data_IF_358683403573
#
_entry.id   IF_358683403573
#
_cell.length_a   1.000
_cell.length_b   1.000
_cell.length_c   1.000
_cell.angle_alpha   90.00
_cell.angle_beta   90.00
_cell.angle_gamma   90.00
#
_symmetry.space_group_name_H-M   'P 1'
#
loop_
_entity.id
_entity.type
_entity.pdbx_description
1 polymer ?
#
# COMPACT_ATOMS: atom_id res chain seq x y z
N UNK A 1 75.35 2.27 8.11
CA UNK A 1 76.23 1.99 7.41
C UNK A 1 75.87 1.83 6.35
N UNK A 2 76.29 2.70 5.74
CA UNK A 2 76.03 2.79 3.50
C UNK A 2 74.57 1.90 3.38
N UNK A 3 73.49 2.96 2.97
CA UNK A 3 73.38 3.53 1.56
C UNK A 3 72.48 2.66 0.62
N UNK A 4 71.93 2.69 -0.49
CA UNK A 4 71.27 3.87 -1.10
C UNK A 4 70.19 3.31 -2.10
N UNK A 5 68.96 4.24 -2.35
CA UNK A 5 68.53 4.46 -3.34
C UNK A 5 66.99 5.67 -3.47
N UNK A 6 67.29 6.41 -2.96
CA UNK A 6 66.76 7.13 -4.84
C UNK A 6 65.35 7.10 -4.71
N UNK A 7 64.84 8.46 -5.53
CA UNK A 7 64.60 9.67 -6.25
C UNK A 7 63.85 10.96 -5.11
N UNK A 8 64.29 11.95 -5.40
CA UNK A 8 63.83 13.01 -5.34
C UNK A 8 64.05 13.76 -6.54
N UNK A 9 62.63 14.96 -6.89
CA UNK A 9 62.63 15.66 -7.84
C UNK A 9 61.79 16.55 -7.39
N UNK A 10 62.23 17.60 -7.44
CA UNK A 10 61.69 19.06 -6.76
C UNK A 10 62.00 20.19 -7.55
N UNK A 11 61.21 21.21 -8.49
CA UNK A 11 61.52 22.72 -8.59
C UNK A 11 60.19 22.85 -8.99
N UNK A 12 59.60 23.76 -8.14
CA UNK A 12 59.16 25.06 -8.29
C UNK A 12 59.48 25.40 -8.66
N UNK A 13 58.12 26.29 -9.54
CA UNK A 13 57.23 27.12 -8.98
C UNK A 13 56.86 28.05 -10.14
N UNK A 14 55.11 28.55 -9.85
CA UNK A 14 54.75 30.07 -10.11
C UNK A 14 53.42 30.21 -9.82
N UNK A 15 53.31 31.42 -9.31
CA UNK A 15 52.60 31.96 -8.20
C UNK A 15 50.89 32.13 -8.61
N UNK A 16 50.19 32.04 -7.73
CA UNK A 16 48.79 32.86 -7.98
C UNK A 16 48.06 32.89 -6.47
N UNK A 17 48.08 33.47 -5.60
CA UNK A 17 47.57 34.72 -5.33
C UNK A 17 46.10 34.07 -4.31
N UNK A 18 46.51 33.94 -3.05
CA UNK A 18 45.27 34.31 -2.22
C UNK A 18 44.48 35.15 -1.70
N UNK A 19 43.27 35.36 -2.32
CA UNK A 19 42.02 36.49 -2.05
C UNK A 19 41.11 36.18 -1.11
N UNK A 20 40.46 36.33 0.13
CA UNK A 20 39.81 36.80 -0.05
C UNK A 20 38.23 36.42 0.26
N UNK A 21 37.88 35.68 1.51
CA UNK A 21 36.39 35.51 1.84
C UNK A 21 35.85 36.79 1.59
N UNK A 22 34.22 36.72 0.74
CA UNK A 22 33.45 37.64 0.83
C UNK A 22 31.82 36.76 1.17
N UNK A 23 31.10 37.00 2.19
CA UNK A 23 30.45 36.92 2.49
C UNK A 23 28.94 37.85 1.35
N UNK A 24 28.90 37.64 0.58
CA UNK A 24 26.79 38.28 -0.25
C UNK A 24 26.45 37.63 -0.76
N UNK A 25 24.95 37.77 -0.01
CA UNK A 25 24.12 37.02 -0.39
C UNK A 25 23.23 37.72 -1.55
N UNK A 26 22.82 36.70 -2.74
CA UNK A 26 22.56 36.57 -3.95
C UNK A 26 20.68 35.82 -3.38
N UNK A 27 20.10 36.48 -3.80
CA UNK A 27 18.18 36.36 -3.92
C UNK A 27 18.37 35.69 -5.36
N UNK A 28 18.11 34.25 -5.65
CA UNK A 28 18.10 33.29 -6.68
C UNK A 28 16.60 33.96 -7.38
N UNK A 29 16.06 34.89 -7.72
CA UNK A 29 14.75 35.28 -8.92
C UNK A 29 14.95 34.22 -10.03
N UNK A 30 13.84 33.74 -10.24
CA UNK A 30 13.30 33.02 -10.92
C UNK A 30 13.66 32.60 -12.37
N UNK A 31 14.34 31.96 -12.88
CA UNK A 31 14.72 31.92 -13.99
C UNK A 31 13.74 30.37 -14.50
N UNK A 32 12.19 30.93 -15.58
CA UNK A 32 11.57 29.35 -15.88
C UNK A 32 12.01 29.00 -17.01
N UNK A 33 13.06 27.75 -16.92
CA UNK A 33 12.97 27.49 -17.90
C UNK A 33 11.85 26.67 -18.46
N UNK A 34 11.13 26.43 -19.84
CA UNK A 34 9.59 25.96 -20.23
C UNK A 34 10.49 24.89 -20.94
N UNK A 35 10.54 23.49 -19.80
CA UNK A 35 11.09 22.16 -20.89
C UNK A 35 9.26 21.37 -20.69
N UNK A 36 8.51 21.73 -21.82
CA UNK A 36 7.43 20.90 -22.31
C UNK A 36 7.32 19.37 -22.00
N UNK A 37 8.12 18.74 -21.08
CA UNK A 37 7.57 17.56 -20.76
C UNK A 37 7.76 17.61 -19.21
N UNK A 38 6.84 17.87 -18.69
CA UNK A 38 6.73 17.73 -16.81
C UNK A 38 6.15 16.53 -16.72
N UNK A 39 6.43 15.32 -16.93
CA UNK A 39 5.46 14.61 -15.98
C UNK A 39 5.31 15.09 -14.48
N UNK A 40 4.68 15.22 -13.65
CA UNK A 40 3.98 15.77 -12.87
C UNK A 40 4.99 14.94 -11.73
N UNK A 41 5.87 15.04 -10.76
CA UNK A 41 5.93 13.63 -9.91
C UNK A 41 5.15 13.87 -8.52
N UNK A 42 4.16 13.38 -8.55
CA UNK A 42 3.21 14.25 -7.39
C UNK A 42 4.08 13.74 -6.02
N UNK A 43 4.22 14.80 -5.35
CA UNK A 43 4.86 15.17 -3.99
C UNK A 43 4.13 14.17 -3.19
N UNK A 44 4.29 12.56 -2.37
CA UNK A 44 3.73 11.74 -1.84
C UNK A 44 4.79 11.67 -0.13
N UNK A 45 3.72 11.25 0.80
CA UNK A 45 4.20 11.19 2.31
C UNK A 45 3.77 9.96 3.20
N UNK A 46 4.73 9.16 4.27
CA UNK A 46 4.09 8.42 4.86
C UNK A 46 3.97 8.41 6.02
N UNK A 47 2.57 8.67 6.46
CA UNK A 47 2.40 8.87 8.37
C UNK A 47 2.47 7.10 8.92
N UNK A 48 3.38 6.95 9.40
CA UNK A 48 3.88 5.65 9.64
C UNK A 48 4.39 4.45 8.88
N UNK A 49 5.34 3.97 9.80
CA UNK A 49 6.41 3.22 8.88
C UNK A 49 6.50 1.74 9.67
N UNK A 50 5.03 1.36 9.37
CA UNK A 50 4.93 -0.04 9.65
C UNK A 50 5.15 -1.15 8.58
N UNK A 51 4.41 -2.00 8.91
CA UNK A 51 4.36 -3.49 7.55
C UNK A 51 3.95 -2.62 6.29
N UNK A 52 2.57 -1.67 6.26
CA UNK A 52 2.37 -1.69 5.24
C UNK A 52 3.31 -0.08 4.89
N UNK A 53 3.59 0.93 6.03
CA UNK A 53 4.32 2.26 5.09
C UNK A 53 5.53 1.59 4.89
N UNK A 54 6.44 0.59 5.09
CA UNK A 54 7.48 0.27 4.66
C UNK A 54 7.58 -0.32 2.96
N UNK A 55 6.66 -0.78 2.87
CA UNK A 55 5.91 -1.67 1.47
C UNK A 55 5.79 -0.37 0.71
N UNK A 56 4.56 0.68 0.81
CA UNK A 56 4.50 1.38 0.35
C UNK A 56 5.56 2.36 -0.49
N UNK A 57 6.53 2.31 0.68
CA UNK A 57 7.85 3.74 0.47
C UNK A 57 8.24 2.43 -0.77
N UNK A 58 8.60 0.54 -0.21
CA UNK A 58 9.37 0.21 -1.65
C UNK A 58 8.52 0.63 -2.91
N UNK A 59 7.36 0.45 -3.12
CA UNK A 59 6.45 0.70 -4.11
C UNK A 59 7.22 2.09 -4.94
N UNK A 60 6.72 3.11 -3.77
CA UNK A 60 6.67 4.29 -4.52
C UNK A 60 8.34 4.52 -4.65
N UNK A 61 9.27 4.10 -4.09
CA UNK A 61 10.98 4.29 -4.88
C UNK A 61 11.21 3.57 -5.91
N UNK A 62 10.35 2.58 -6.62
CA UNK A 62 10.78 1.72 -8.06
C UNK A 62 9.95 2.63 -8.90
N UNK A 63 8.56 3.42 -8.67
CA UNK A 63 7.87 4.24 -9.46
C UNK A 63 8.71 5.94 -9.54
N UNK A 64 9.25 5.93 -11.32
CA UNK A 64 9.98 6.81 -11.16
C UNK A 64 9.22 8.02 -11.64
N UNK A 65 7.69 8.45 -11.44
CA UNK A 65 6.65 9.40 -11.32
C UNK A 65 6.35 9.58 -10.11
N UNK A 66 6.73 9.28 -9.17
CA UNK A 66 6.29 9.57 -7.55
C UNK A 66 7.36 10.07 -7.13
N UNK A 67 7.09 11.56 -6.27
CA UNK A 67 8.49 12.18 -5.36
C UNK A 67 8.04 11.55 -3.79
N UNK A 68 8.50 10.88 -3.31
CA UNK A 68 8.32 10.07 -2.32
C UNK A 68 9.21 11.22 -1.30
N UNK A 69 8.88 12.50 -0.35
CA UNK A 69 9.55 13.62 0.14
C UNK A 69 9.60 13.57 1.55
N UNK A 70 8.55 12.92 2.51
CA UNK A 70 8.67 12.62 3.84
C UNK A 70 8.40 11.53 4.53
N UNK A 71 8.61 10.70 5.54
CA UNK A 71 8.46 9.96 6.40
C UNK A 71 8.30 9.99 7.51
N UNK A 72 7.07 10.06 8.23
CA UNK A 72 6.90 10.29 9.99
C UNK A 72 6.48 8.75 10.58
N UNK A 73 7.71 8.33 11.48
CA UNK A 73 7.77 7.02 11.88
C UNK A 73 7.75 6.77 13.69
N UNK A 74 7.22 7.98 14.27
CA UNK A 74 6.24 7.60 15.53
C UNK A 74 7.87 7.62 16.46
N UNK A 75 8.30 6.57 17.08
CA UNK A 75 9.11 6.46 17.43
C UNK A 75 10.80 6.00 17.20
N UNK A 76 10.64 5.45 15.54
CA UNK A 76 11.75 5.04 14.88
C UNK A 76 12.94 5.78 14.47
N UNK A 77 13.95 5.99 15.13
CA UNK A 77 15.20 6.51 14.79
C UNK A 77 15.51 6.36 12.84
N UNK A 78 16.26 7.12 12.28
CA UNK A 78 16.63 7.25 11.47
C UNK A 78 17.37 5.84 11.12
N UNK A 79 18.70 5.17 12.06
CA UNK A 79 19.22 3.83 11.62
C UNK A 79 18.48 3.09 11.81
N UNK A 80 17.27 2.88 12.49
CA UNK A 80 16.19 1.91 12.60
C UNK A 80 15.28 1.97 12.29
N UNK A 81 14.93 3.08 10.99
CA UNK A 81 14.43 3.16 9.63
C UNK A 81 14.80 2.37 8.51
N UNK A 82 16.22 2.66 8.83
CA UNK A 82 16.74 1.97 7.63
C UNK A 82 16.88 0.66 7.68
N UNK A 83 17.41 0.23 8.89
CA UNK A 83 17.76 -1.15 9.37
C UNK A 83 16.26 -1.99 9.30
N UNK A 84 14.69 -1.92 9.56
CA UNK A 84 13.68 -2.10 9.16
C UNK A 84 13.38 -1.99 7.23
N UNK A 85 13.82 -1.27 6.72
CA UNK A 85 13.59 -1.06 5.42
C UNK A 85 14.66 -1.89 4.28
N UNK A 86 15.83 -2.14 4.71
CA UNK A 86 16.47 -3.11 4.37
C UNK A 86 16.47 -4.09 4.54
N UNK A 87 16.15 -4.94 5.63
CA UNK A 87 15.81 -6.25 5.96
C UNK A 87 14.49 -6.39 6.08
N UNK A 88 13.53 -7.17 5.11
CA UNK A 88 12.27 -7.96 5.55
C UNK A 88 12.31 -9.44 5.82
N UNK A 89 11.54 -10.10 6.21
CA UNK A 89 11.54 -11.35 6.87
C UNK A 89 10.46 -12.08 5.37
N UNK A 90 9.93 -11.20 5.10
CA UNK A 90 8.51 -11.88 4.24
C UNK A 90 9.05 -11.20 2.84
N UNK A 91 9.58 -10.38 2.76
CA UNK A 91 9.80 -9.36 1.19
C UNK A 91 11.48 -9.61 1.17
N UNK A 92 12.09 -10.07 1.68
CA UNK A 92 13.81 -10.18 1.97
C UNK A 92 14.25 -8.77 1.70
N UNK A 93 15.26 -8.56 1.32
CA UNK A 93 16.40 -7.71 1.26
C UNK A 93 15.95 -6.44 0.81
N UNK A 94 16.35 -5.16 1.21
CA UNK A 94 16.06 -4.21 -0.04
C UNK A 94 17.21 -3.96 -1.18
N UNK A 95 16.08 -4.36 -2.65
CA UNK A 95 17.68 -4.34 -3.78
C UNK A 95 17.96 -2.92 -3.76
N UNK A 96 17.66 -2.03 -3.54
CA UNK A 96 18.26 -0.46 -3.27
C UNK A 96 18.96 -0.65 -2.44
N UNK A 97 20.24 0.75 -2.92
CA UNK A 97 20.90 1.03 -1.65
C UNK A 97 20.01 2.13 -0.29
N UNK A 98 20.85 2.00 0.80
CA UNK A 98 19.57 2.50 1.83
C UNK A 98 21.39 3.05 2.95
N UNK A 99 20.65 4.02 3.19
CA UNK A 99 21.85 4.89 3.79
C UNK A 99 20.95 5.87 4.86
N UNK A 100 21.97 6.81 5.31
CA UNK A 100 21.55 7.94 6.35
C UNK A 100 22.10 8.96 6.77
N UNK A 101 21.46 10.14 6.50
CA UNK A 101 22.26 11.29 6.61
C UNK A 101 21.59 12.10 7.95
N UNK A 102 21.98 12.45 8.97
CA UNK A 102 21.28 13.08 9.97
C UNK A 102 19.37 12.46 10.04
N UNK A 103 18.60 13.37 10.12
CA UNK A 103 17.53 12.91 10.13
C UNK A 103 16.96 12.69 8.34
N UNK A 104 17.30 12.40 7.86
CA UNK A 104 16.79 11.98 6.56
C UNK A 104 17.97 10.18 6.55
N UNK A 105 16.63 10.00 5.27
CA UNK A 105 16.84 8.53 4.58
C UNK A 105 17.34 8.40 3.41
N UNK A 106 18.51 8.24 2.60
CA UNK A 106 18.83 7.37 1.51
C UNK A 106 18.55 6.67 0.94
N UNK A 107 17.79 6.46 -0.04
CA UNK A 107 17.81 4.80 -0.73
C UNK A 107 17.77 5.38 -1.97
N UNK A 108 18.43 4.58 -2.65
CA UNK A 108 19.17 5.13 -4.19
C UNK A 108 19.84 6.09 -4.98
N UNK A 109 20.26 6.95 -3.40
CA UNK A 109 20.42 8.15 -4.01
C UNK A 109 19.27 9.26 -3.59
N UNK A 110 17.93 9.04 -3.42
CA UNK A 110 17.20 10.33 -3.47
C UNK A 110 16.91 10.04 -1.67
N UNK A 111 17.17 11.43 -1.22
CA UNK A 111 16.97 11.91 0.07
C UNK A 111 15.54 11.87 0.80
N UNK A 112 15.01 11.45 1.63
CA UNK A 112 14.02 11.58 1.75
C UNK A 112 13.75 12.07 3.96
N UNK A 113 13.42 13.00 3.83
CA UNK A 113 13.26 13.39 4.89
C UNK A 113 12.36 12.68 6.08
N UNK A 114 12.82 12.29 7.17
CA UNK A 114 12.35 11.44 8.29
C UNK A 114 11.92 12.63 9.15
N UNK A 115 10.79 12.27 9.97
CA UNK A 115 10.45 12.73 11.33
C UNK A 115 9.67 11.78 12.56
N UNK A 116 9.77 12.19 13.36
CA UNK A 116 9.32 11.18 14.50
C UNK A 116 8.48 12.41 15.45
N UNK A 117 7.49 12.85 15.34
CA UNK A 117 6.23 13.58 15.81
C UNK A 117 4.81 13.17 15.91
N UNK A 118 4.38 12.89 17.16
CA UNK A 118 3.33 12.37 17.76
C UNK A 118 2.23 13.06 17.49
N UNK A 119 2.27 14.28 16.81
CA UNK A 119 0.93 15.29 16.16
C UNK A 119 1.48 15.22 14.70
N UNK A 120 0.65 14.60 13.80
CA UNK A 120 1.06 14.84 12.36
C UNK A 120 1.07 16.06 11.92
N UNK A 121 0.94 16.94 12.28
CA UNK A 121 0.51 18.68 12.08
C UNK A 121 2.23 19.26 12.54
N UNK A 122 3.04 19.07 13.03
CA UNK A 122 4.04 19.27 13.05
C UNK A 122 5.50 18.81 12.25
N UNK A 123 4.88 17.64 11.45
CA UNK A 123 5.65 16.76 10.41
C UNK A 123 6.30 18.43 9.63
N UNK A 124 4.72 19.26 9.05
CA UNK A 124 4.68 20.44 8.06
C UNK A 124 5.13 19.45 6.87
N UNK A 125 4.36 18.61 6.34
CA UNK A 125 3.89 18.01 5.05
C UNK A 125 3.93 19.23 4.07
N UNK A 126 3.24 20.26 4.01
CA UNK A 126 3.67 21.15 2.78
C UNK A 126 4.67 22.00 2.62
N UNK A 127 5.33 21.69 3.41
CA UNK A 127 6.88 22.34 3.61
C UNK A 127 8.02 21.30 2.76
N UNK A 128 7.79 19.71 2.58
CA UNK A 128 8.21 18.75 2.33
C UNK A 128 7.55 18.37 1.03
N UNK A 129 6.57 19.68 0.52
CA UNK A 129 5.96 19.15 -0.88
C UNK A 129 5.31 17.79 -1.00
N UNK A 130 4.98 17.10 0.12
CA UNK A 130 4.27 15.84 0.16
C UNK A 130 2.43 16.48 0.65
N UNK A 131 1.93 16.60 -0.42
CA UNK A 131 0.66 16.85 -1.05
C UNK A 131 -0.36 15.73 -0.58
N UNK A 132 0.24 14.27 -1.46
CA UNK A 132 -0.60 13.33 -0.70
C UNK A 132 -0.01 12.13 0.25
N UNK A 133 -0.79 12.04 1.53
CA UNK A 133 -0.32 11.48 2.54
C UNK A 133 -0.91 9.96 2.88
N UNK A 134 -0.21 8.89 2.37
CA UNK A 134 -0.30 7.62 2.80
C UNK A 134 -0.49 7.62 4.57
N UNK A 135 -1.50 7.23 5.22
CA UNK A 135 -2.38 7.33 6.58
C UNK A 135 -2.08 5.40 6.98
N UNK A 136 -0.84 5.48 7.49
CA UNK A 136 -0.97 3.92 7.75
C UNK A 136 0.09 3.67 9.36
N UNK A 137 -0.80 4.89 10.26
CA UNK A 137 -0.39 4.14 11.61
C UNK A 137 -1.75 3.37 12.43
N UNK A 138 -2.83 3.19 11.49
CA UNK A 138 -3.79 3.18 12.47
C UNK A 138 -4.80 3.44 12.80
N UNK A 139 -4.38 4.85 13.39
CA UNK A 139 -4.90 5.60 14.77
C UNK A 139 -5.59 6.76 14.24
N UNK A 140 -5.13 7.05 12.94
CA UNK A 140 -5.89 8.92 12.08
C UNK A 140 -7.26 8.16 11.32
N UNK A 141 -8.11 7.12 11.54
CA UNK A 141 -8.88 7.00 10.56
C UNK A 141 -10.43 7.51 10.73
N UNK A 142 -10.32 8.75 11.11
CA UNK A 142 -11.60 9.07 10.95
C UNK A 142 -10.75 11.05 10.02
N UNK A 143 -11.48 11.82 9.62
CA UNK A 143 -11.77 13.42 8.94
C UNK A 143 -11.05 13.90 9.97
N UNK A 144 -11.94 13.94 11.68
CA UNK A 144 -11.73 14.92 12.69
C UNK A 144 -9.95 14.34 12.63
N UNK A 145 -9.51 13.12 12.82
CA UNK A 145 -8.21 12.79 13.66
C UNK A 145 -7.15 13.14 12.76
N UNK A 146 -7.63 12.67 11.35
CA UNK A 146 -6.61 12.85 10.26
C UNK A 146 -6.47 14.29 9.09
N UNK A 147 -7.17 15.18 10.25
CA UNK A 147 -7.13 16.98 10.33
C UNK A 147 -6.05 17.30 10.13
N UNK A 148 -5.42 16.61 11.23
CA UNK A 148 -4.00 17.45 12.07
C UNK A 148 -2.67 17.15 10.39
N UNK A 149 -2.96 16.29 9.90
CA UNK A 149 -1.98 16.06 8.44
C UNK A 149 -2.37 16.81 7.77
N UNK A 150 -3.31 17.79 7.41
CA UNK A 150 -3.98 18.53 6.18
C UNK A 150 -3.29 19.92 6.99
N UNK A 151 -3.79 20.15 8.34
CA UNK A 151 -3.25 21.42 9.00
C UNK A 151 -1.61 21.41 8.44
N UNK A 152 -1.61 20.66 8.61
CA UNK A 152 0.34 20.26 8.37
C UNK A 152 0.80 20.24 7.12
N UNK A 153 -0.13 20.71 6.33
CA UNK A 153 0.07 21.13 4.68
C UNK A 153 -0.03 20.15 3.54
N UNK A 154 -0.33 18.93 3.98
CA UNK A 154 -0.85 17.51 3.07
C UNK A 154 -2.55 18.49 1.74
N UNK A 155 -2.53 18.09 1.40
CA UNK A 155 -3.60 18.33 0.30
C UNK A 155 -4.54 17.13 0.53
N UNK A 156 -3.98 15.83 0.75
CA UNK A 156 -5.34 14.69 0.52
C UNK A 156 -4.33 13.79 1.66
N UNK A 157 -5.35 12.61 2.09
CA UNK A 157 -5.20 11.67 3.37
C UNK A 157 -6.05 10.57 2.36
N UNK A 158 -4.71 9.42 2.54
CA UNK A 158 -5.09 8.10 1.97
C UNK A 158 -4.72 7.19 3.15
N UNK A 159 -6.73 6.48 3.80
CA UNK A 159 -5.84 5.96 4.88
C UNK A 159 -5.96 4.39 4.37
N UNK A 160 -4.96 3.75 4.71
CA UNK A 160 -4.09 2.28 4.74
C UNK A 160 -5.13 1.17 5.48
N UNK A 161 -6.50 1.69 6.05
CA UNK A 161 -7.59 1.03 6.42
C UNK A 161 -8.70 1.85 6.12
N UNK A 162 -9.87 0.88 6.58
CA UNK A 162 -11.37 0.97 6.40
C UNK A 162 -11.25 2.20 7.32
N UNK A 163 -12.16 3.61 6.89
CA UNK A 163 -13.02 4.34 7.63
C UNK A 163 -13.15 3.90 8.81
N UNK A 164 -13.24 4.80 9.66
CA UNK A 164 -13.91 4.78 11.27
C UNK A 164 -15.29 6.18 10.85
N UNK A 165 -15.19 6.75 9.78
CA UNK A 165 -16.85 7.45 9.18
C UNK A 165 -17.32 7.27 7.85
N UNK A 166 -17.90 8.23 7.86
CA UNK A 166 -17.87 8.85 6.41
C UNK A 166 -17.35 8.79 5.04
N UNK A 167 -15.41 8.70 5.42
CA UNK A 167 -14.62 8.71 3.89
C UNK A 167 -14.72 8.20 3.34
N UNK A 168 -14.88 8.76 2.09
CA UNK A 168 -15.11 7.41 0.94
C UNK A 168 -14.46 6.71 0.28
N UNK A 169 -14.84 5.36 0.36
CA UNK A 169 -13.97 4.13 0.42
C UNK A 169 -13.51 3.98 -1.23
N UNK A 170 -12.40 3.66 -1.99
CA UNK A 170 -12.15 2.91 -3.23
C UNK A 170 -11.13 1.79 -3.22
N UNK A 171 -11.62 1.10 -4.25
CA UNK A 171 -11.41 0.22 -4.22
C UNK A 171 -10.84 0.31 -5.63
N UNK A 172 -9.36 0.28 -6.25
CA UNK A 172 -9.27 0.57 -7.18
C UNK A 172 -9.45 -1.47 -8.23
N UNK A 173 -9.58 -1.06 -9.57
CA UNK A 173 -10.46 -1.97 -10.56
C UNK A 173 -11.80 -2.11 -10.15
N UNK A 174 -12.38 -1.00 -9.00
CA UNK A 174 -14.08 -1.71 -9.38
C UNK A 174 -14.62 -0.51 -9.05
N UNK A 175 -14.73 0.88 -8.43
CA UNK A 175 -15.05 2.18 -8.11
C UNK A 175 -14.24 3.06 -8.16
N UNK A 176 -13.25 3.01 -8.80
CA UNK A 176 -12.41 4.31 -8.70
C UNK A 176 -12.94 5.14 -9.40
N UNK A 177 -13.99 5.23 -10.20
CA UNK A 177 -14.51 6.31 -11.28
C UNK A 177 -15.18 7.22 -10.30
N UNK A 178 -15.69 6.40 -8.92
CA UNK A 178 -16.44 7.56 -8.34
C UNK A 178 -15.99 8.30 -7.59
N UNK A 179 -14.45 8.70 -7.58
CA UNK A 179 -13.61 9.83 -7.01
C UNK A 179 -14.11 11.07 -8.04
N UNK A 180 -14.37 12.04 -7.88
CA UNK A 180 -14.42 13.30 -8.13
C UNK A 180 -13.35 14.18 -7.83
N UNK A 181 -12.87 14.12 -6.96
CA UNK A 181 -11.65 14.92 -6.44
C UNK A 181 -12.03 16.17 -4.98
N UNK A 182 -13.56 15.66 -4.77
CA UNK A 182 -14.19 16.61 -3.52
C UNK A 182 -13.97 15.96 -1.92
N UNK A 183 -13.18 14.89 -2.08
CA UNK A 183 -12.78 14.00 -0.64
C UNK A 183 -11.27 14.40 -0.66
N UNK A 184 -10.80 15.00 0.91
CA UNK A 184 -9.97 15.50 1.10
C UNK A 184 -9.18 13.93 1.67
N UNK A 185 -10.34 12.88 2.04
CA UNK A 185 -10.05 11.76 3.29
C UNK A 185 -10.50 10.67 2.56
N UNK A 186 -9.83 9.88 1.85
CA UNK A 186 -10.06 8.28 0.95
C UNK A 186 -9.36 7.05 2.05
N UNK A 187 -10.22 6.47 1.36
CA UNK A 187 -10.04 4.68 2.29
C UNK A 187 -9.79 4.09 0.91
N UNK A 188 -7.95 3.35 1.51
CA UNK A 188 -7.98 2.47 0.52
C UNK A 188 -8.63 0.80 1.01
N UNK A 189 -10.17 1.46 1.71
CA UNK A 189 -10.57 -0.27 2.53
C UNK A 189 -9.66 -1.16 3.21
N UNK A 190 -9.64 -2.18 3.01
CA UNK A 190 -9.07 -3.35 3.37
C UNK A 190 -8.03 -4.22 2.47
N UNK A 191 -7.41 -5.02 2.89
CA UNK A 191 -6.62 -5.64 2.40
C UNK A 191 -7.67 -6.88 1.58
N UNK A 192 -8.27 -7.56 2.66
CA UNK A 192 -9.54 -8.18 2.48
C UNK A 192 -10.92 -8.11 1.49
N UNK A 193 -10.81 -6.67 1.32
CA UNK A 193 -11.96 -6.20 0.34
C UNK A 193 -11.38 -5.74 -0.86
N UNK A 194 -9.85 -5.45 -1.30
CA UNK A 194 -9.10 -5.38 -1.98
C UNK A 194 -9.10 -6.92 -2.91
N UNK A 195 -9.06 -8.01 -1.96
CA UNK A 195 -8.96 -9.29 -2.51
C UNK A 195 -9.88 -9.94 -2.35
N UNK A 196 -11.46 -9.28 -1.93
CA UNK A 196 -12.68 -9.62 -2.60
C UNK A 196 -13.37 -9.05 -3.65
N UNK A 197 -13.21 -7.99 -3.86
CA UNK A 197 -14.02 -7.06 -4.67
C UNK A 197 -13.86 -7.12 -6.35
N UNK A 198 -12.61 -7.27 -6.72
CA UNK A 198 -12.66 -7.69 -8.23
C UNK A 198 -13.18 -9.31 -8.32
N UNK A 199 -13.20 -9.89 -7.90
CA UNK A 199 -13.63 -10.93 -8.16
C UNK A 199 -15.31 -10.91 -8.18
N UNK A 200 -15.44 -10.45 -6.96
CA UNK A 200 -17.00 -10.42 -6.53
C UNK A 200 -17.75 -9.26 -8.40
N UNK A 201 -16.76 -8.29 -8.86
CA UNK A 201 -17.46 -7.20 -9.57
C UNK A 201 -17.49 -7.93 -10.78
N UNK A 202 -16.52 -9.11 -11.02
CA UNK A 202 -16.35 -9.66 -12.25
C UNK A 202 -17.65 -10.59 -12.44
N UNK A 203 -17.94 -11.16 -10.83
CA UNK A 203 -19.17 -12.53 -10.94
C UNK A 203 -20.60 -11.84 -11.11
N UNK A 204 -20.69 -10.74 -9.99
CA UNK A 204 -21.67 -9.98 -9.93
C UNK A 204 -22.47 -9.40 -11.57
N UNK A 205 -21.61 -8.84 -12.16
CA UNK A 205 -21.81 -8.08 -13.62
C UNK A 205 -22.53 -9.04 -14.77
N UNK A 206 -21.95 -10.07 -14.61
CA UNK A 206 -22.37 -11.07 -15.39
C UNK A 206 -23.13 -12.74 -15.04
N UNK A 207 -23.18 -12.65 -14.07
CA UNK A 207 -24.05 -13.82 -13.23
C UNK A 207 -24.59 -13.18 -11.96
N UNK A 208 -24.67 -11.94 -11.86
CA UNK A 208 -25.60 -11.94 -10.52
C UNK A 208 -25.48 -12.47 -9.41
N UNK A 209 -25.43 -11.79 -8.09
CA UNK A 209 -25.31 -12.22 -6.65
C UNK A 209 -26.58 -12.22 -6.23
N UNK A 210 -27.49 -13.23 -5.89
CA UNK A 210 -28.07 -13.43 -4.81
C UNK A 210 -28.34 -13.15 -3.27
N UNK A 211 -27.21 -14.04 -3.11
CA UNK A 211 -26.39 -13.99 -1.18
C UNK A 211 -25.43 -14.82 -1.81
N UNK A 212 -24.54 -13.83 -0.73
CA UNK A 212 -23.23 -14.74 -0.29
C UNK A 212 -22.27 -14.96 1.15
N UNK A 213 -22.23 -15.42 1.37
CA UNK A 213 -20.80 -15.58 2.37
C UNK A 213 -19.49 -15.62 2.27
N UNK A 214 -18.85 -14.85 3.15
CA UNK A 214 -17.57 -14.82 2.64
C UNK A 214 -16.64 -15.04 4.10
N UNK A 215 -15.50 -16.28 3.84
CA UNK A 215 -14.92 -16.65 4.82
C UNK A 215 -13.61 -15.98 4.48
N UNK A 216 -12.75 -14.96 5.53
CA UNK A 216 -10.68 -15.23 4.73
C UNK A 216 -10.30 -16.02 5.93
N UNK A 217 -9.40 -16.89 5.16
CA UNK A 217 -8.32 -17.49 6.02
C UNK A 217 -7.06 -16.40 5.91
N UNK A 218 -6.92 -15.95 6.82
CA UNK A 218 -5.76 -14.64 6.81
C UNK A 218 -4.48 -14.73 7.62
N UNK A 219 -3.74 -14.33 6.91
CA UNK A 219 -2.18 -14.16 7.94
C UNK A 219 -2.51 -13.46 8.95
N UNK A 220 -1.64 -13.83 10.06
CA UNK A 220 -1.24 -13.29 11.25
C UNK A 220 -0.63 -11.54 10.85
N UNK A 221 -1.12 -10.86 11.63
CA UNK A 221 -0.81 -9.13 11.94
C UNK A 221 -0.35 -8.83 13.18
N UNK A 222 0.42 -7.54 13.08
CA UNK A 222 1.12 -6.85 14.31
C UNK A 222 0.29 -6.49 15.24
N UNK A 223 -1.23 -6.72 15.21
CA UNK A 223 -2.60 -6.35 16.03
C UNK A 223 -2.56 -7.97 16.72
N UNK A 224 -1.73 -9.32 16.52
CA UNK A 224 -1.86 -10.25 17.46
C UNK A 224 -0.66 -10.59 18.43
N UNK A 225 -1.19 -11.07 19.30
CA UNK A 225 0.45 -11.41 20.20
C UNK A 225 0.90 -12.55 20.19
N UNK A 226 2.20 -12.89 20.40
CA UNK A 226 3.30 -13.83 20.10
C UNK A 226 3.05 -15.07 21.36
N UNK A 227 2.17 -14.45 22.26
CA UNK A 227 1.89 -15.24 23.46
C UNK A 227 0.79 -14.78 24.03
N UNK A 228 -0.38 -15.70 24.57
CA UNK A 228 -1.48 -15.40 25.05
C UNK A 228 -1.39 -13.72 26.36
N UNK A 229 -1.83 -13.24 25.86
CA UNK A 229 -1.86 -11.51 26.36
C UNK A 229 -3.07 -10.63 25.85
N UNK A 230 -3.29 -9.59 26.76
CA UNK A 230 -4.04 -8.60 26.45
C UNK A 230 -4.00 -7.98 25.27
N UNK A 231 -5.54 -8.37 24.45
CA UNK A 231 -5.94 -7.77 22.89
C UNK A 231 -6.67 -5.91 23.58
N UNK A 232 -6.32 -5.00 22.37
CA UNK A 232 -6.92 -4.49 22.19
C UNK A 232 -8.38 -4.19 21.53
N UNK A 233 -8.47 -5.18 20.77
CA UNK A 233 -9.45 -4.83 19.78
C UNK A 233 -11.15 -6.58 20.03
N UNK A 234 -10.67 -7.60 20.44
CA UNK A 234 -11.31 -8.57 20.72
C UNK A 234 -10.16 -9.66 21.61
N UNK A 235 -11.30 -10.76 22.68
CA UNK A 235 -10.75 -11.60 23.38
C UNK A 235 -9.98 -12.56 22.85
N UNK A 236 -10.54 -13.00 22.02
CA UNK A 236 -9.53 -13.83 20.73
C UNK A 236 -8.41 -13.69 19.78
N UNK A 237 -8.30 -12.65 19.77
CA UNK A 237 -7.15 -11.95 18.80
C UNK A 237 -6.19 -11.85 20.18
N UNK A 238 -5.82 -12.03 21.66
CA UNK A 238 -5.15 -12.07 22.51
C UNK A 238 -4.76 -13.34 22.78
N UNK A 239 -4.87 -14.25 21.86
CA UNK A 239 -4.61 -15.61 22.00
C UNK A 239 -3.19 -15.83 21.40
N UNK A 240 -1.92 -16.73 21.18
CA UNK A 240 -0.37 -16.55 20.72
C UNK A 240 -1.10 -17.05 19.32
N UNK A 241 -0.52 -16.16 18.55
CA UNK A 241 -0.92 -15.99 17.20
C UNK A 241 -0.22 -17.25 16.24
N UNK A 242 0.69 -17.75 16.46
CA UNK A 242 1.60 -18.64 15.92
C UNK A 242 1.33 -20.18 16.19
N UNK A 243 -0.08 -20.25 17.19
CA UNK A 243 -0.81 -21.83 17.76
C UNK A 243 -1.93 -21.70 17.64
N UNK A 244 -2.57 -20.62 17.02
CA UNK A 244 -4.17 -21.05 17.03
C UNK A 244 -4.56 -20.74 15.69
N UNK A 245 -5.69 -21.57 15.33
CA UNK A 245 -6.39 -21.20 14.36
C UNK A 245 -7.60 -19.61 14.98
N UNK A 246 -7.37 -18.81 14.63
CA UNK A 246 -8.08 -17.67 15.81
C UNK A 246 -9.34 -17.26 14.85
N UNK A 247 -11.23 -17.55 15.65
CA UNK A 247 -11.61 -16.70 14.39
C UNK A 247 -11.91 -15.06 14.97
N UNK A 248 -12.54 -14.47 13.90
CA UNK A 248 -12.49 -12.81 14.10
C UNK A 248 -13.62 -12.59 13.38
N UNK A 249 -13.78 -11.60 13.94
CA UNK A 249 -15.11 -10.87 13.09
C UNK A 249 -14.76 -9.64 11.92
N UNK A 250 -14.83 -9.33 10.76
CA UNK A 250 -14.62 -8.13 9.91
C UNK A 250 -15.83 -7.53 8.99
N UNK A 251 -15.30 -6.34 9.09
CA UNK A 251 -16.02 -5.53 8.16
C UNK A 251 -15.70 -5.74 6.86
N UNK A 252 -14.98 -6.41 6.26
CA UNK A 252 -14.47 -6.13 4.58
C UNK A 252 -15.64 -6.27 3.70
N UNK A 253 -17.00 -7.82 4.22
CA UNK A 253 -17.41 -8.47 3.23
C UNK A 253 -18.62 -7.13 2.74
N UNK A 254 -18.71 -5.90 3.90
CA UNK A 254 -19.81 -5.20 4.24
C UNK A 254 -18.87 -3.96 3.33
N UNK A 255 -18.02 -4.02 3.77
CA UNK A 255 -17.27 -2.97 3.27
C UNK A 255 -17.20 -2.94 1.52
N UNK A 256 -17.38 -4.22 0.89
CA UNK A 256 -17.64 -4.65 -0.52
C UNK A 256 -18.90 -4.10 -1.01
N UNK A 257 -20.04 -3.91 0.11
CA UNK A 257 -20.97 -3.31 -0.58
C UNK A 257 -20.82 -1.81 -0.60
N UNK A 258 -19.89 -1.53 -0.25
CA UNK A 258 -19.64 0.29 -0.32
C UNK A 258 -19.29 0.79 -1.75
N UNK A 259 -18.85 -0.20 -2.49
CA UNK A 259 -18.21 0.05 -3.27
C UNK A 259 -18.66 -0.89 -4.74
N UNK A 260 -19.47 -2.14 -4.42
CA UNK A 260 -19.98 -2.15 -5.44
C UNK A 260 -22.38 -2.26 -4.53
N UNK A 261 -22.77 -0.99 -4.93
CA UNK A 261 -24.07 -0.97 -4.18
C UNK A 261 -25.10 -2.01 -3.78
N UNK A 262 -25.22 -2.59 -5.38
CA UNK A 262 -25.62 -3.63 -5.71
C UNK A 262 -26.11 -4.90 -4.89
N UNK A 263 -24.71 -5.00 -4.51
CA UNK A 263 -24.52 -6.32 -3.17
C UNK A 263 -25.24 -6.00 -2.19
N UNK A 264 -25.54 -4.85 -1.48
CA UNK A 264 -25.86 -4.07 -0.31
C UNK A 264 -26.90 -5.44 0.53
N UNK A 265 -26.98 -5.80 2.02
CA UNK A 265 -27.74 -6.70 2.09
C UNK A 265 -27.90 -8.59 1.40
N UNK A 266 -26.68 -8.38 0.57
CA UNK A 266 -26.66 -9.55 0.00
C UNK A 266 -25.14 -10.43 0.16
N UNK A 267 -24.67 -9.49 0.57
CA UNK A 267 -22.70 -9.52 0.95
C UNK A 267 -22.72 -9.62 2.54
N UNK A 268 -21.66 -10.29 3.32
CA UNK A 268 -21.33 -10.62 4.52
C UNK A 268 -20.36 -11.92 5.01
N UNK A 269 -19.50 -11.74 6.09
CA UNK A 269 -18.60 -12.19 6.50
C UNK A 269 -17.84 -12.88 7.20
N UNK A 270 -16.72 -13.52 7.87
CA UNK A 270 -15.91 -14.09 8.80
C UNK A 270 -14.32 -14.05 8.27
N UNK A 271 -13.68 -14.03 9.24
CA UNK A 271 -12.35 -14.52 9.02
C UNK A 271 -12.04 -15.68 10.07
N UNK A 272 -10.82 -16.76 9.76
CA UNK A 272 -10.08 -17.10 10.59
C UNK A 272 -8.68 -16.72 10.30
N UNK A 273 -7.88 -16.07 11.51
CA UNK A 273 -6.48 -16.32 11.44
C UNK A 273 -5.77 -17.23 11.60
N UNK A 274 -4.87 -17.88 10.82
CA UNK A 274 -4.03 -18.68 11.02
C UNK A 274 -2.87 -18.21 11.09
N UNK A 275 -1.44 -19.38 11.02
CA UNK A 275 -0.46 -19.72 11.50
C UNK A 275 0.52 -19.35 10.03
N UNK A 276 0.47 -18.18 9.42
CA UNK A 276 1.03 -17.83 8.60
C UNK A 276 1.34 -16.13 8.82
N UNK A 277 2.61 -15.95 8.04
CA UNK A 277 3.13 -14.76 8.54
C UNK A 277 2.99 -13.63 7.45
N UNK A 278 2.57 -14.04 6.32
CA UNK A 278 1.93 -13.16 5.29
C UNK A 278 1.04 -13.99 4.01
N UNK A 279 0.22 -13.47 2.89
CA UNK A 279 -1.01 -13.75 1.95
C UNK A 279 -1.94 -14.62 2.85
N UNK A 280 -3.30 -14.36 2.41
CA UNK A 280 -4.23 -14.76 2.73
C UNK A 280 -5.31 -15.20 1.59
N UNK A 281 -6.37 -15.93 1.68
CA UNK A 281 -7.24 -16.73 1.05
C UNK A 281 -8.49 -15.94 1.55
N UNK A 282 -9.64 -15.58 0.52
CA UNK A 282 -10.61 -15.71 0.55
C UNK A 282 -11.66 -16.69 -0.08
N UNK A 283 -12.36 -17.56 1.07
CA UNK A 283 -13.73 -17.97 0.34
C UNK A 283 -15.03 -17.40 -0.05
N UNK A 284 -15.51 -17.29 -1.65
CA UNK A 284 -16.44 -16.70 -1.24
C UNK A 284 -17.65 -17.95 -1.79
N UNK A 285 -18.85 -17.96 -0.86
CA UNK A 285 -19.68 -19.13 -1.17
C UNK A 285 -20.65 -18.32 -1.68
N UNK A 286 -21.18 -18.23 -2.59
CA UNK A 286 -22.54 -17.46 -3.31
C UNK A 286 -23.64 -18.28 -4.49
N UNK A 287 -24.76 -17.74 -4.10
CA UNK A 287 -25.91 -17.97 -4.96
C UNK A 287 -25.77 -16.99 -6.07
N UNK A 288 -25.91 -17.62 -7.35
CA UNK A 288 -26.01 -16.87 -8.33
C UNK A 288 -27.30 -16.66 -8.81
N UNK A 289 -27.59 -15.68 -9.82
CA UNK A 289 -28.74 -15.12 -10.47
C UNK A 289 -29.13 -15.62 -11.54
N UNK A 290 -28.12 -16.10 -12.48
CA UNK A 290 -28.22 -16.58 -13.66
C UNK A 290 -27.44 -18.02 -13.69
N UNK A 291 -28.29 -19.52 -13.95
CA UNK A 291 -27.34 -20.68 -14.11
C UNK A 291 -26.38 -19.95 -15.24
N UNK A 292 -25.34 -20.94 -14.68
CA UNK A 292 -24.04 -21.52 -15.73
C UNK A 292 -23.36 -22.56 -14.91
N UNK A 293 -22.35 -23.04 -16.15
CA UNK A 293 -21.28 -23.59 -15.54
C UNK A 293 -19.56 -23.24 -14.55
N UNK A 294 -19.17 -24.39 -13.66
CA UNK A 294 -17.99 -23.86 -13.59
C UNK A 294 -16.78 -22.92 -14.29
N UNK A 295 -16.79 -23.80 -15.54
CA UNK A 295 -15.98 -23.49 -16.75
C UNK A 295 -16.20 -21.96 -17.06
N UNK A 296 -17.53 -21.71 -17.23
CA UNK A 296 -18.08 -20.86 -17.74
C UNK A 296 -17.38 -19.53 -16.68
N UNK A 297 -17.58 -19.68 -15.61
CA UNK A 297 -17.25 -18.41 -14.18
C UNK A 297 -15.49 -18.63 -14.70
N UNK A 298 -14.72 -19.77 -14.66
CA UNK A 298 -13.33 -19.35 -15.05
C UNK A 298 -13.11 -18.99 -15.95
N UNK A 299 -13.46 -19.06 -17.21
CA UNK A 299 -13.32 -18.79 -18.55
C UNK A 299 -14.08 -16.85 -18.05
N UNK A 300 -14.65 -16.26 -18.06
CA UNK A 300 -15.32 -15.11 -17.53
C UNK A 300 -14.28 -14.42 -16.36
N UNK A 301 -13.59 -15.03 -15.54
CA UNK A 301 -12.64 -14.69 -14.82
C UNK A 301 -11.32 -14.08 -15.36
N UNK A 302 -10.91 -15.52 -16.02
CA UNK A 302 -9.57 -15.23 -17.02
C UNK A 302 -9.57 -14.22 -17.89
N UNK A 303 -11.27 -14.10 -18.50
CA UNK A 303 -11.45 -12.97 -19.77
C UNK A 303 -10.94 -11.55 -18.83
N UNK A 304 -11.30 -11.38 -17.87
CA UNK A 304 -11.52 -10.28 -17.30
C UNK A 304 -9.67 -9.66 -16.39
N UNK A 305 -9.32 -10.57 -16.01
CA UNK A 305 -7.91 -10.74 -15.41
C UNK A 305 -7.14 -10.68 -16.81
N UNK A 306 -7.24 -11.32 -17.82
CA UNK A 306 -6.44 -10.80 -18.97
C UNK A 306 -6.51 -9.14 -19.78
N UNK A 307 -7.97 -8.96 -19.74
CA UNK A 307 -8.65 -7.75 -20.41
C UNK A 307 -8.69 -6.20 -18.87
N UNK A 308 -9.95 -5.75 -18.82
CA UNK A 308 -9.91 -4.73 -17.75
C UNK A 308 -9.56 -4.53 -16.43
N UNK A 309 -9.86 -5.46 -15.92
CA UNK A 309 -9.06 -6.06 -14.79
C UNK A 309 -7.63 -6.35 -14.25
N UNK A 310 -7.16 -6.70 -15.85
CA UNK A 310 -5.11 -7.17 -15.54
C UNK A 310 -4.28 -6.52 -14.43
N UNK A 311 -4.67 -5.28 -13.73
CA UNK A 311 -3.59 -5.05 -12.85
C UNK A 311 -4.47 -5.21 -11.67
N UNK A 312 -5.45 -5.66 -11.15
CA UNK A 312 -6.40 -6.20 -10.29
C UNK A 312 -6.60 -7.24 -9.89
N UNK A 313 -6.72 -8.27 -10.82
CA UNK A 313 -7.46 -9.64 -10.90
C UNK A 313 -6.40 -9.73 -11.74
N UNK A 314 -5.86 -11.26 -10.77
CA UNK A 314 -5.26 -12.51 -11.65
C UNK A 314 -6.13 -13.54 -11.94
N UNK A 315 -5.90 -14.67 -12.38
CA UNK A 315 -6.39 -15.82 -12.83
C UNK A 315 -5.40 -16.91 -12.24
N UNK A 316 -5.23 -17.97 -12.04
CA UNK A 316 -3.97 -19.26 -11.89
C UNK A 316 -5.42 -20.66 -12.09
N UNK A 317 -4.57 -21.50 -12.94
CA UNK A 317 -4.36 -22.97 -12.88
C UNK A 317 -3.73 -23.40 -12.27
N UNK A 318 -2.65 -23.25 -12.18
CA UNK A 318 -1.61 -23.70 -11.12
C UNK A 318 -1.66 -23.98 -9.78
N UNK A 319 -1.24 -25.34 -9.22
CA UNK A 319 -1.97 -25.91 -7.71
C UNK A 319 -0.89 -25.09 -7.44
N UNK A 320 -0.88 -24.30 -6.90
CA UNK A 320 -0.01 -23.06 -5.99
C UNK A 320 -0.73 -23.00 -4.51
N UNK A 321 0.06 -22.57 -3.49
CA UNK A 321 -0.20 -22.35 -2.04
C UNK A 321 0.20 -21.08 -1.46
N UNK A 322 -0.05 -20.43 -0.45
CA UNK A 322 0.35 -19.36 -0.17
C UNK A 322 1.40 -18.47 -0.28
N UNK A 323 2.39 -19.30 -0.03
CA UNK A 323 3.71 -18.74 -0.07
C UNK A 323 4.23 -18.60 -1.97
N UNK A 324 3.69 -19.15 -2.63
CA UNK A 324 3.62 -18.65 -4.52
C UNK A 324 3.50 -17.04 -4.50
N UNK A 325 2.38 -16.65 -3.30
CA UNK A 325 2.01 -15.29 -3.98
C UNK A 325 2.22 -14.14 -3.26
N UNK A 326 3.64 -14.48 -2.00
CA UNK A 326 4.32 -13.71 -1.59
C UNK A 326 4.75 -12.65 -2.37
N UNK A 327 5.02 -11.17 -2.43
CA UNK A 327 5.21 -10.22 -2.97
C UNK A 327 4.27 -10.12 -4.59
N UNK A 328 3.05 -10.61 -4.70
CA UNK A 328 2.66 -10.32 -5.68
C UNK A 328 1.71 -9.16 -5.93
N UNK A 329 1.45 -8.25 -6.67
CA UNK A 329 1.09 -6.84 -6.84
C UNK A 329 -0.28 -6.78 -6.83
N UNK A 330 -1.06 -8.46 -7.37
CA UNK A 330 -2.52 -7.75 -7.58
C UNK A 330 -3.27 -7.92 -6.70
N UNK A 331 -4.47 -7.67 -6.45
CA UNK A 331 -5.25 -7.32 -5.33
C UNK A 331 -5.98 -8.88 -4.86
N UNK A 332 -6.38 -9.38 -6.14
CA UNK A 332 -7.08 -10.68 -6.18
C UNK A 332 -6.42 -12.02 -7.08
N UNK A 333 -6.15 -12.85 -6.71
CA UNK A 333 -5.83 -13.85 -8.07
C UNK A 333 -6.52 -14.94 -8.06
N UNK A 334 -7.35 -15.28 -8.44
CA UNK A 334 -8.53 -16.26 -8.66
C UNK A 334 -8.51 -17.59 -8.64
N UNK A 335 -8.31 -18.85 -7.73
CA UNK A 335 -7.42 -20.25 -8.27
C UNK A 335 -9.22 -20.77 -8.72
N UNK A 336 -8.77 -21.47 -10.10
CA UNK A 336 -9.21 -21.79 -10.79
C UNK A 336 -9.67 -23.64 -10.53
N UNK A 337 -8.72 -23.82 -9.82
CA UNK A 337 -8.57 -25.29 -9.31
C UNK A 337 -9.02 -25.75 -7.70
N UNK A 338 -9.34 -24.37 -7.32
CA UNK A 338 -9.66 -24.63 -5.32
C UNK A 338 -11.05 -24.61 -5.17
N UNK A 339 -11.71 -23.82 -6.45
CA UNK A 339 -13.08 -23.67 -6.41
C UNK A 339 -13.67 -24.68 -6.50
N UNK A 340 -15.42 -24.46 -5.91
CA UNK A 340 -16.00 -25.79 -6.65
C UNK A 340 -17.63 -25.39 -6.50
N UNK A 341 -18.19 -25.95 -7.63
CA UNK A 341 -19.25 -25.76 -7.95
C UNK A 341 -20.28 -26.99 -7.47
N UNK A 342 -21.64 -26.49 -6.48
CA UNK A 342 -23.02 -27.59 -6.05
C UNK A 342 -23.71 -27.61 -6.94
N UNK A 343 -23.91 -26.64 -7.91
CA UNK A 343 -25.23 -26.68 -8.54
C UNK A 343 -25.17 -25.73 -9.60
N UNK A 344 -26.00 -25.42 -10.62
CA UNK A 344 -25.69 -24.51 -11.76
C UNK A 344 -26.01 -23.11 -11.06
N UNK A 345 -26.40 -22.69 -9.77
CA UNK A 345 -26.47 -21.54 -9.09
C UNK A 345 -25.46 -21.63 -7.60
N UNK A 346 -24.78 -22.31 -7.29
CA UNK A 346 -24.50 -22.46 -5.84
C UNK A 346 -23.24 -22.99 -6.37
N UNK A 347 -21.73 -21.69 -5.64
CA UNK A 347 -20.52 -21.88 -5.77
C UNK A 347 -19.76 -21.61 -4.98
N UNK A 348 -18.70 -21.62 -4.51
CA UNK A 348 -17.32 -21.44 -3.93
C UNK A 348 -16.42 -21.32 -4.89
N UNK A 349 -15.98 -19.99 -4.79
CA UNK A 349 -15.03 -19.67 -5.77
C UNK A 349 -13.91 -18.83 -4.45
N UNK A 350 -12.83 -19.34 -4.64
CA UNK A 350 -11.61 -19.01 -4.18
C UNK A 350 -10.50 -17.63 -4.89
N UNK A 351 -10.08 -16.78 -3.61
CA UNK A 351 -9.19 -15.88 -4.74
C UNK A 351 -7.93 -15.61 -3.33
N UNK A 352 -6.56 -15.64 -3.81
CA UNK A 352 -5.74 -15.86 -3.26
C UNK A 352 -5.02 -13.75 -3.12
N UNK A 353 -4.67 -13.11 -2.11
CA UNK A 353 -4.15 -11.81 -2.15
C UNK A 353 -3.18 -12.18 -1.33
N UNK A 354 -1.86 -11.27 -1.41
CA UNK A 354 -1.11 -11.26 -0.64
C UNK A 354 -1.24 -9.68 0.34
N UNK A 355 -1.80 -9.62 1.44
CA UNK A 355 -2.58 -8.96 2.01
C UNK A 355 -1.28 -7.60 2.49
N UNK A 356 -0.69 -7.33 2.36
CA UNK A 356 0.86 -6.81 2.46
C UNK A 356 1.17 -5.67 1.12
N UNK A 357 1.79 -6.61 0.22
CA UNK A 357 1.70 -6.74 -1.03
C UNK A 357 1.11 -5.61 -1.88
N UNK A 358 0.04 -6.54 -2.38
CA UNK A 358 -0.93 -6.39 -2.94
C UNK A 358 -1.67 -5.08 -2.78
N UNK A 359 -2.27 -5.14 -1.07
CA UNK A 359 -2.58 -4.13 -0.38
C UNK A 359 -1.69 -2.48 -0.69
N UNK A 360 -0.67 -2.60 -0.43
CA UNK A 360 0.02 -1.52 -0.94
C UNK A 360 0.22 -1.29 -1.78
N UNK A 361 0.33 -2.33 -3.07
CA UNK A 361 -0.17 -1.50 -4.39
C UNK A 361 -0.82 -0.71 -4.57
N UNK A 362 -2.21 -1.43 -3.94
CA UNK A 362 -3.46 -0.34 -4.74
C UNK A 362 -3.70 1.22 -3.28
N UNK A 363 -2.64 1.27 -2.31
CA UNK A 363 -2.75 2.56 -1.64
C UNK A 363 -2.00 3.40 -2.67
N UNK A 364 -1.22 3.14 -3.38
CA UNK A 364 0.06 3.77 -4.15
C UNK A 364 -1.01 3.98 -5.11
N UNK A 365 -1.40 3.57 -6.06
CA UNK A 365 -2.09 3.46 -7.28
C UNK A 365 -3.76 4.24 -6.88
N UNK A 366 -4.13 4.37 -5.56
CA UNK A 366 -4.98 5.16 -5.36
C UNK A 366 -4.52 6.90 -5.45
N UNK A 367 -3.10 6.98 -4.11
CA UNK A 367 -2.75 7.86 -4.15
C UNK A 367 -2.16 8.79 -5.86
N UNK A 368 -1.71 8.06 -6.57
CA UNK A 368 -1.76 8.33 -8.01
C UNK A 368 -2.55 8.61 -8.85
N UNK A 369 -3.94 7.55 -8.26
CA UNK A 369 -4.89 8.06 -9.14
C UNK A 369 -6.28 9.37 -8.76
N UNK A 370 -5.76 9.97 -7.33
CA UNK A 370 -6.75 10.72 -6.81
C UNK A 370 -5.78 12.29 -7.31
N UNK A 371 -3.90 12.03 -7.09
CA UNK A 371 -3.69 13.10 -7.84
C UNK A 371 -3.83 13.19 -8.88
N UNK A 372 -4.06 12.30 -10.01
CA UNK A 372 -4.75 12.41 -11.64
C UNK A 372 -5.60 13.21 -11.46
N UNK A 373 -6.80 13.03 -11.23
CA UNK A 373 -8.34 13.86 -10.86
C UNK A 373 -8.08 15.10 -10.36
N UNK A 374 -7.38 15.39 -9.17
CA UNK A 374 -7.18 16.64 -8.55
C UNK A 374 -6.35 17.41 -9.72
N UNK A 375 -5.13 17.31 -10.53
CA UNK A 375 -4.61 17.62 -12.03
C UNK A 375 -5.55 17.56 -12.77
N UNK A 376 -6.94 17.54 -12.94
CA UNK A 376 -7.82 16.99 -14.14
C UNK A 376 -7.22 16.57 -15.68
N UNK A 377 -5.89 15.63 -14.96
CA UNK A 377 -5.60 14.49 -16.17
C UNK A 377 -6.53 13.66 -15.88
N UNK A 378 -7.00 13.01 -17.50
CA UNK A 378 -7.28 11.82 -17.96
C UNK A 378 -6.44 10.79 -16.95
N UNK A 379 -7.04 9.91 -16.64
CA UNK A 379 -6.45 8.33 -16.46
C UNK A 379 -5.54 7.87 -16.94
#
# INVERSE_FOLDING_TARGET
MKFTAAAIVATIGSAAAFTGSSFAGTSLSQGVRNDSSLKMANGMGVNGFGRIGRLVTRIMMEDKDIALNGINAGSATPDYMAYQYKYDTIHGKAKQTVEIDGDFLILDGKKIQTSRCRDPKEVGWGALGADYVCESTGVFLTKEKAQAIIDGGAKKVIYSAPAKDDSQTIVMGVNQGDYDGSEDFISCASCTTNGLAPMVKAINDEFGIDEALMTTVHAMTATQAVVDSSSRKDWRGGRAASGNIIPSSTGAAKAVTKVIPELKGKLTGMAFRVPTIDVSVVDLTARLSKETTYEEICAHIKSKAEGDMKPFLGYSDEPLVSTDFEGDIRSSIFDAEAGIMLNPRFVKLIAWYDNEYGYSARVVDLMKHVAMVDAKVKA
#
